data_IF_659311268849
#
_entry.id   IF_659311268849
#
_cell.length_a   1.000
_cell.length_b   1.000
_cell.length_c   1.000
_cell.angle_alpha   90.00
_cell.angle_beta   90.00
_cell.angle_gamma   90.00
#
_symmetry.space_group_name_H-M   'P 1'
#
loop_
_entity.id
_entity.type
_entity.pdbx_description
1 polymer ?
#
# COMPACT_ATOMS: atom_id res chain seq x y z
N UNK A 1 -16.86 0.98 5.25
CA UNK A 1 -15.99 2.04 5.62
C UNK A 1 -15.11 1.17 4.56
N UNK A 2 -14.68 2.13 3.95
CA UNK A 2 -13.88 1.54 2.59
C UNK A 2 -11.98 1.56 2.87
N UNK A 3 -11.37 0.53 2.61
CA UNK A 3 -9.90 0.18 2.84
C UNK A 3 -9.21 1.76 2.92
N UNK A 4 -9.87 2.40 2.24
CA UNK A 4 -8.65 3.96 2.55
C UNK A 4 -8.72 4.97 3.02
N UNK A 5 -10.12 4.69 4.27
CA UNK A 5 -10.42 5.49 5.64
C UNK A 5 -9.68 4.56 6.33
N UNK A 6 -9.17 3.71 6.64
CA UNK A 6 -8.75 2.81 7.48
C UNK A 6 -7.19 2.62 8.04
N UNK A 7 -6.30 3.14 7.06
CA UNK A 7 -4.92 3.47 6.77
C UNK A 7 -4.44 5.12 7.32
N UNK A 8 -2.99 5.07 8.18
CA UNK A 8 -2.89 6.30 8.50
C UNK A 8 -2.29 7.03 6.86
N UNK A 9 -2.40 7.17 5.65
CA UNK A 9 -2.38 7.42 4.89
C UNK A 9 -3.02 8.56 4.29
N UNK A 10 -2.36 10.13 4.07
CA UNK A 10 -3.07 10.72 3.49
C UNK A 10 -4.01 9.91 2.30
N UNK A 11 -4.86 10.90 2.18
CA UNK A 11 -5.88 10.74 0.98
C UNK A 11 -5.45 10.35 -0.72
N UNK A 12 -4.01 11.70 -0.92
CA UNK A 12 -3.64 11.76 -1.35
C UNK A 12 -2.30 11.13 -2.01
N UNK A 13 -1.61 10.29 -1.08
CA UNK A 13 -0.94 9.53 -0.95
C UNK A 13 -1.57 7.91 -1.49
N UNK A 14 -2.41 7.89 -1.01
CA UNK A 14 -3.18 6.63 -1.53
C UNK A 14 -3.71 6.53 -3.16
N UNK A 15 -3.85 7.48 -3.97
CA UNK A 15 -4.55 7.88 -4.96
C UNK A 15 -3.28 7.79 -6.22
N UNK A 16 -1.88 8.33 -5.75
CA UNK A 16 -1.04 7.70 -5.91
C UNK A 16 -0.40 6.55 -6.46
N UNK A 17 -0.79 5.38 -5.07
CA UNK A 17 -0.42 4.08 -5.22
C UNK A 17 -1.19 3.45 -5.88
N UNK A 18 -2.58 3.87 -5.72
CA UNK A 18 -3.84 3.05 -6.86
C UNK A 18 -4.12 3.38 -8.00
N UNK A 19 -3.05 4.85 -8.62
CA UNK A 19 -2.66 4.90 -10.22
C UNK A 19 -3.72 5.89 -10.51
N UNK A 20 -4.63 6.54 -9.46
CA UNK A 20 -5.93 7.59 -10.15
C UNK A 20 -5.46 8.78 -9.99
N UNK A 21 -5.28 9.20 -11.25
CA UNK A 21 -4.86 10.77 -11.31
C UNK A 21 -5.94 11.89 -10.77
N UNK A 22 -5.19 13.11 -10.48
CA UNK A 22 -5.89 13.91 -9.94
C UNK A 22 -6.89 14.48 -10.57
N UNK A 23 -7.15 13.99 -12.12
CA UNK A 23 -8.27 14.49 -12.90
C UNK A 23 -8.86 13.50 -12.86
N UNK A 24 -8.60 12.08 -12.57
CA UNK A 24 -9.68 11.41 -12.98
C UNK A 24 -10.56 11.16 -11.58
N UNK A 25 -10.38 11.63 -10.34
CA UNK A 25 -10.92 12.06 -9.02
C UNK A 25 -11.83 12.88 -8.95
N UNK A 26 -12.09 14.41 -9.77
CA UNK A 26 -12.82 14.99 -10.07
C UNK A 26 -14.27 13.91 -11.05
N UNK A 27 -13.83 12.83 -11.78
CA UNK A 27 -15.09 11.85 -12.28
C UNK A 27 -14.97 11.22 -11.28
N UNK A 28 -14.72 10.53 -10.47
CA UNK A 28 -15.16 9.20 -9.04
C UNK A 28 -15.91 9.73 -8.73
N UNK A 29 -15.94 11.01 -7.70
CA UNK A 29 -16.80 11.75 -6.61
C UNK A 29 -18.09 12.56 -7.34
N UNK A 30 -17.79 11.93 -8.68
CA UNK A 30 -19.59 12.16 -9.13
C UNK A 30 -20.23 11.71 -10.35
N UNK A 31 -19.85 10.37 -10.77
CA UNK A 31 -20.51 9.40 -11.58
C UNK A 31 -19.67 7.94 -11.06
N UNK A 32 -20.19 7.37 -10.52
CA UNK A 32 -20.00 5.47 -10.66
C UNK A 32 -19.24 5.52 -11.42
N UNK A 33 -17.71 5.29 -11.66
CA UNK A 33 -17.05 4.70 -12.80
C UNK A 33 -16.51 3.87 -12.57
N UNK A 34 -16.45 2.41 -13.59
CA UNK A 34 -15.39 1.70 -13.29
C UNK A 34 -14.36 1.42 -13.55
N UNK A 35 -13.64 0.77 -12.31
CA UNK A 35 -12.37 1.15 -11.96
C UNK A 35 -11.80 0.08 -13.27
N UNK A 36 -10.59 0.64 -13.56
CA UNK A 36 -9.83 0.06 -14.46
C UNK A 36 -9.09 -1.21 -13.78
N UNK A 37 -9.33 -2.25 -14.88
CA UNK A 37 -8.62 -3.80 -14.00
C UNK A 37 -7.39 -3.67 -13.41
N UNK A 38 -6.41 -2.70 -13.81
CA UNK A 38 -4.89 -2.31 -13.58
C UNK A 38 -4.96 -1.63 -11.98
N UNK A 39 -6.33 -1.11 -12.04
CA UNK A 39 -6.45 -0.12 -10.53
C UNK A 39 -6.65 -1.00 -9.34
N UNK A 40 -8.34 -2.03 -9.77
CA UNK A 40 -8.65 -2.99 -9.26
C UNK A 40 -7.06 -4.44 -8.75
N UNK A 41 -6.20 -4.40 -9.59
CA UNK A 41 -5.77 -4.93 -9.22
C UNK A 41 -4.51 -4.93 -8.13
N UNK A 42 -3.81 -3.57 -7.98
CA UNK A 42 -2.83 -2.68 -7.25
C UNK A 42 -3.90 -2.70 -6.14
N UNK A 43 -5.12 -2.10 -6.13
CA UNK A 43 -5.73 -2.37 -4.37
C UNK A 43 -5.88 -3.81 -4.17
N UNK A 44 -5.85 -4.66 -4.93
CA UNK A 44 -5.80 -6.31 -4.50
C UNK A 44 -4.13 -6.45 -4.17
N UNK A 45 -3.50 -5.96 -4.91
CA UNK A 45 -2.08 -6.25 -3.99
C UNK A 45 -1.68 -5.60 -2.66
N UNK A 46 -1.98 -3.92 -2.23
CA UNK A 46 -2.14 -3.59 -1.41
C UNK A 46 -2.81 -4.15 -0.13
N UNK A 47 -3.93 -4.54 -0.49
CA UNK A 47 -4.94 -5.27 0.02
C UNK A 47 -3.66 -6.64 1.13
N UNK A 48 -3.45 -7.60 0.38
CA UNK A 48 -2.85 -8.60 0.53
C UNK A 48 -1.57 -8.32 1.28
N UNK A 49 -0.94 -7.25 0.95
CA UNK A 49 0.56 -7.19 2.12
C UNK A 49 0.15 -6.53 2.94
N UNK A 50 -0.84 -5.23 3.00
CA UNK A 50 -1.42 -5.02 4.47
C UNK A 50 -1.93 -6.16 5.27
N UNK A 51 -2.38 -7.10 4.81
CA UNK A 51 -2.96 -8.03 5.98
C UNK A 51 -1.67 -8.83 6.29
N UNK A 52 -0.42 -9.41 5.02
CA UNK A 52 0.35 -9.60 5.79
C UNK A 52 0.90 -9.34 6.62
N UNK A 53 1.30 -7.70 6.24
CA UNK A 53 2.19 -6.58 7.05
C UNK A 53 1.30 -6.83 8.56
N UNK A 54 -0.23 -7.42 8.97
CA UNK A 54 -0.84 -6.98 10.29
C UNK A 54 -0.49 -8.17 11.14
N UNK A 55 -0.46 -9.43 10.03
CA UNK A 55 -0.20 -11.14 10.40
C UNK A 55 1.54 -11.04 10.82
N UNK A 56 1.93 -10.03 10.72
CA UNK A 56 3.76 -9.84 11.08
C UNK A 56 3.82 -9.17 12.24
N UNK A 57 3.18 -7.78 12.41
CA UNK A 57 3.28 -7.02 13.52
C UNK A 57 2.30 -7.53 14.97
N UNK A 58 1.11 -8.07 14.28
CA UNK A 58 -0.07 -8.24 14.89
C UNK A 58 -0.42 -6.53 15.43
N UNK A 59 0.22 -5.80 15.51
CA UNK A 59 -0.92 -4.28 15.68
C UNK A 59 -1.16 -3.30 14.82
N UNK A 60 -1.96 -3.20 14.56
CA UNK A 60 -2.31 -2.36 13.81
C UNK A 60 -1.60 -0.82 13.48
N UNK A 61 -1.51 -0.02 14.70
CA UNK A 61 -0.41 0.87 14.74
C UNK A 61 0.80 0.57 14.25
N UNK A 62 1.73 0.39 14.69
CA UNK A 62 2.85 -0.83 14.05
C UNK A 62 2.69 -1.07 13.33
N UNK A 63 1.82 -2.03 12.47
CA UNK A 63 1.84 -2.21 10.74
C UNK A 63 1.39 -0.63 10.11
N UNK A 64 0.83 -0.12 10.35
CA UNK A 64 0.51 1.50 9.65
C UNK A 64 1.52 2.18 9.84
N UNK A 65 2.32 2.08 10.88
CA UNK A 65 3.71 3.28 10.92
C UNK A 65 4.76 2.82 10.00
N UNK A 66 4.92 1.20 10.42
CA UNK A 66 5.71 -0.10 9.48
C UNK A 66 5.30 0.68 8.29
N UNK A 67 4.74 0.47 7.37
CA UNK A 67 3.95 0.80 5.98
C UNK A 67 4.25 1.95 5.37
N UNK A 68 4.33 2.82 6.56
CA UNK A 68 4.40 4.71 6.16
C UNK A 68 5.84 4.83 6.48
N UNK A 69 6.99 4.53 7.02
CA UNK A 69 8.00 4.66 7.22
C UNK A 69 8.80 4.53 5.89
N UNK A 70 9.87 5.27 5.36
CA UNK A 70 10.60 4.85 4.19
C UNK A 70 11.72 4.04 4.98
N UNK A 71 11.83 3.24 3.45
CA UNK A 71 13.00 2.26 3.72
C UNK A 71 14.01 2.15 2.45
N UNK A 72 15.16 2.29 2.94
CA UNK A 72 16.57 2.17 2.24
C UNK A 72 16.16 1.34 1.04
N UNK A 73 16.00 -0.11 1.35
CA UNK A 73 15.55 -1.61 1.11
C UNK A 73 14.77 -0.92 -0.52
N UNK A 74 13.88 -0.11 -0.12
CA UNK A 74 12.75 0.82 -1.13
C UNK A 74 13.35 2.05 -1.71
N UNK A 75 14.95 1.86 -1.80
CA UNK A 75 15.08 3.87 -2.54
C UNK A 75 14.63 4.91 -1.99
N UNK A 76 14.45 4.41 -0.49
CA UNK A 76 13.84 5.45 0.40
C UNK A 76 12.30 6.19 0.09
N UNK A 77 11.84 4.75 -0.66
CA UNK A 77 10.55 4.86 -0.59
C UNK A 77 9.48 4.10 0.49
N UNK A 78 8.60 4.65 0.65
CA UNK A 78 7.62 4.15 1.94
C UNK A 78 7.10 2.44 1.28
N UNK A 79 6.76 1.54 2.20
CA UNK A 79 6.06 0.52 1.72
C UNK A 79 4.93 0.30 0.70
N UNK A 80 3.83 1.54 1.31
CA UNK A 80 2.77 1.44 0.70
C UNK A 80 3.41 2.59 -0.63
N UNK A 81 3.97 3.11 -1.10
CA UNK A 81 4.03 4.30 -2.42
C UNK A 81 4.99 2.72 -3.55
N UNK A 82 5.68 2.08 -2.89
CA UNK A 82 6.01 1.09 -3.50
C UNK A 82 5.48 -0.04 -3.88
N UNK A 83 4.03 -0.25 -3.18
CA UNK A 83 3.14 -1.33 -3.61
C UNK A 83 2.32 -0.59 -4.93
N UNK A 84 2.66 0.68 -5.67
CA UNK A 84 2.10 0.90 -6.85
C UNK A 84 2.63 0.07 -7.94
N UNK A 85 3.71 -1.00 -7.84
CA UNK A 85 4.86 -1.77 -8.84
C UNK A 85 4.45 -2.84 -8.63
N UNK A 86 4.64 -4.19 -9.41
CA UNK A 86 4.82 -5.05 -8.60
C UNK A 86 6.17 -5.63 -8.67
N UNK A 87 7.28 -4.83 -9.08
CA UNK A 87 8.38 -5.35 -8.17
C UNK A 87 8.84 -4.68 -7.11
N UNK A 88 8.39 -3.35 -6.40
CA UNK A 88 7.72 -2.50 -5.23
C UNK A 88 7.63 -3.71 -4.28
N UNK A 89 6.17 -4.42 -4.57
CA UNK A 89 5.38 -5.09 -3.71
C UNK A 89 6.18 -6.36 -3.41
N UNK A 90 7.25 -7.09 -4.49
CA UNK A 90 8.15 -8.03 -4.38
C UNK A 90 9.07 -8.01 -2.94
N UNK A 91 9.64 -6.79 -3.21
CA UNK A 91 10.60 -6.50 -2.17
C UNK A 91 9.71 -5.93 -1.01
N UNK A 92 8.67 -5.35 -0.85
CA UNK A 92 7.86 -5.38 0.53
C UNK A 92 7.49 -6.81 0.87
N UNK A 93 7.19 -7.60 0.28
CA UNK A 93 6.91 -9.03 0.78
C UNK A 93 7.83 -9.47 1.12
N UNK A 94 9.12 -9.50 0.80
CA UNK A 94 10.54 -10.01 0.61
C UNK A 94 10.86 -8.98 2.62
N UNK A 95 10.75 -7.82 2.59
CA UNK A 95 11.23 -7.33 4.02
C UNK A 95 10.07 -8.13 5.10
N UNK A 96 8.77 -8.78 4.82
CA UNK A 96 7.92 -9.05 5.51
C UNK A 96 8.32 -10.12 5.74
N UNK A 97 9.03 -11.26 5.13
CA UNK A 97 9.24 -12.24 5.00
C UNK A 97 10.59 -12.08 6.20
N UNK A 98 11.16 -11.63 5.78
CA UNK A 98 12.57 -11.50 6.72
C UNK A 98 12.27 -10.55 8.23
N UNK A 99 11.15 -9.91 8.35
CA UNK A 99 10.59 -9.35 9.73
C UNK A 99 10.12 -10.75 10.34
N UNK A 100 8.93 -11.45 9.91
CA UNK A 100 8.66 -12.54 10.58
C UNK A 100 9.49 -13.47 10.71
N UNK A 101 10.78 -13.87 10.65
CA UNK A 101 11.68 -14.81 10.77
C UNK A 101 12.83 -14.01 11.89
N UNK A 102 12.68 -12.60 12.49
CA UNK A 102 13.42 -11.66 12.83
C UNK A 102 14.59 -11.62 12.03
N UNK A 103 15.12 -11.58 10.94
CA UNK A 103 16.29 -11.71 10.20
C UNK A 103 16.12 -9.69 10.60
N UNK A 104 17.06 -9.50 11.32
CA UNK A 104 17.37 -7.98 10.66
C UNK A 104 18.53 -8.28 9.84
N UNK A 105 18.48 -7.02 8.84
CA UNK A 105 19.90 -6.65 8.25
C UNK A 105 19.73 -5.32 7.66
#
# INVERSE_FOLDING_TARGET
MTFVEANQLKKEEMWEVVGISASTHFRYLKKDPVLKAETVDRVRRMQRLHRQALGVFEDVEETNRWMATPKAYLQGQTPWLALATDEGAKRVEEMLYRAEYGMFG
#
